data_IF_734743208942
#
_entry.id   IF_734743208942
#
_cell.length_a   1.000
_cell.length_b   1.000
_cell.length_c   1.000
_cell.angle_alpha   90.00
_cell.angle_beta   90.00
_cell.angle_gamma   90.00
#
_symmetry.space_group_name_H-M   'P 1'
#
loop_
_entity.id
_entity.type
_entity.pdbx_description
1 polymer ?
#
# COMPACT_ATOMS: atom_id res chain seq x y z
N UNK A 1 -32.07 -0.06 -19.05
CA UNK A 1 -31.40 -1.42 -18.44
C UNK A 1 -30.71 -0.70 -16.87
N UNK A 2 -31.29 -1.13 -15.88
CA UNK A 2 -30.96 -0.28 -14.91
C UNK A 2 -29.75 -1.68 -14.08
N UNK A 3 -28.81 -1.87 -14.18
CA UNK A 3 -28.05 -2.36 -13.03
C UNK A 3 -27.58 -2.02 -12.23
N UNK A 4 -28.00 -2.50 -10.78
CA UNK A 4 -27.59 -1.95 -9.65
C UNK A 4 -26.43 -2.27 -9.65
N UNK A 5 -25.70 -1.18 -9.19
CA UNK A 5 -24.40 -1.49 -8.98
C UNK A 5 -24.31 -2.19 -7.80
N UNK A 6 -24.13 -3.37 -7.11
CA UNK A 6 -24.24 -3.89 -5.46
C UNK A 6 -22.96 -3.76 -5.03
N UNK A 7 -22.42 -2.07 -4.45
CA UNK A 7 -21.54 -2.23 -3.06
C UNK A 7 -21.82 -3.99 -2.48
N UNK A 8 -20.87 -4.82 -2.57
CA UNK A 8 -20.24 -5.56 -2.03
C UNK A 8 -19.93 -5.33 -0.72
N UNK A 9 -20.81 -4.88 0.08
CA UNK A 9 -20.45 -4.76 1.61
C UNK A 9 -20.21 -6.57 1.66
N UNK A 10 -18.42 -6.54 2.16
CA UNK A 10 -17.92 -7.41 2.10
C UNK A 10 -18.01 -7.21 4.38
N UNK A 11 -18.73 -7.94 4.08
CA UNK A 11 -19.31 -8.67 5.88
C UNK A 11 -18.24 -9.70 5.79
N UNK A 12 -16.63 -9.81 5.48
CA UNK A 12 -15.90 -10.90 5.67
C UNK A 12 -15.60 -10.80 6.86
N UNK A 13 -16.28 -11.80 7.97
CA UNK A 13 -15.97 -12.08 8.65
C UNK A 13 -14.17 -12.07 9.43
N UNK A 14 -14.05 -11.44 10.36
CA UNK A 14 -12.90 -11.30 10.92
C UNK A 14 -12.01 -12.86 11.14
N UNK A 15 -11.43 -13.21 10.48
CA UNK A 15 -10.30 -14.42 10.08
C UNK A 15 -9.26 -13.84 11.35
N UNK A 16 -9.14 -14.41 12.30
CA UNK A 16 -7.63 -14.71 13.10
C UNK A 16 -7.30 -13.64 13.73
N UNK A 17 -7.48 -12.20 13.78
CA UNK A 17 -6.80 -10.42 14.05
C UNK A 17 -5.66 -10.35 12.70
N UNK A 18 -5.79 -10.95 11.59
CA UNK A 18 -4.83 -10.15 10.40
C UNK A 18 -5.60 -8.83 10.50
N UNK A 19 -4.98 -7.48 10.16
CA UNK A 19 -5.27 -6.37 10.08
C UNK A 19 -5.02 -6.14 8.53
N UNK A 20 -4.31 -6.14 8.35
CA UNK A 20 -3.89 -5.95 6.54
C UNK A 20 -2.99 -7.15 5.73
N UNK A 21 -3.15 -7.23 4.31
CA UNK A 21 -1.95 -7.98 3.93
C UNK A 21 -0.99 -7.01 3.24
N UNK A 22 0.62 -7.62 3.13
CA UNK A 22 1.54 -7.26 2.24
C UNK A 22 1.17 -6.87 1.00
N UNK A 23 1.39 -5.83 0.41
CA UNK A 23 0.68 -5.55 -1.23
C UNK A 23 2.62 -5.96 -1.99
N UNK A 24 3.20 -5.86 -1.84
CA UNK A 24 4.67 -7.08 -2.25
C UNK A 24 4.78 -8.36 -2.37
N UNK A 25 4.18 -9.15 -0.94
CA UNK A 25 4.24 -10.60 -1.20
C UNK A 25 2.84 -11.02 -0.78
N UNK A 26 1.74 -10.50 -0.08
CA UNK A 26 0.82 -11.35 -0.76
C UNK A 26 0.14 -11.74 0.53
N UNK A 27 1.00 -11.91 1.68
CA UNK A 27 0.68 -12.80 2.52
C UNK A 27 -0.04 -11.34 3.99
N UNK A 28 -0.35 -12.29 4.80
CA UNK A 28 -0.75 -11.31 6.42
C UNK A 28 -0.34 -10.54 6.91
N UNK A 29 -0.58 -9.83 7.60
CA UNK A 29 -0.10 -8.53 8.38
C UNK A 29 -0.83 -8.96 9.99
N UNK A 30 -0.77 -9.14 10.70
CA UNK A 30 -1.30 -9.28 12.06
C UNK A 30 -1.05 -8.39 13.16
N UNK A 31 0.63 -7.70 13.01
CA UNK A 31 0.53 -6.94 13.99
C UNK A 31 0.90 -5.47 13.30
N UNK A 32 0.71 -4.48 13.99
CA UNK A 32 0.90 -3.04 13.33
C UNK A 32 2.67 -2.91 13.25
N UNK A 33 3.33 -3.45 13.91
CA UNK A 33 5.16 -3.11 14.32
C UNK A 33 5.58 -3.65 13.47
N UNK A 34 4.97 -4.87 12.36
CA UNK A 34 5.23 -5.66 11.18
C UNK A 34 4.99 -5.12 9.55
N UNK A 35 4.33 -3.96 9.74
CA UNK A 35 3.94 -2.86 8.57
C UNK A 35 4.62 -1.69 8.51
N UNK A 36 4.83 -1.55 7.13
CA UNK A 36 5.83 -0.17 7.11
C UNK A 36 4.38 -0.19 6.02
N UNK A 37 3.91 1.67 5.85
CA UNK A 37 3.20 2.22 5.05
C UNK A 37 4.22 3.44 4.05
N UNK A 38 4.07 3.05 2.92
CA UNK A 38 4.82 3.84 1.88
C UNK A 38 3.81 4.84 1.38
N UNK A 39 3.75 5.93 1.83
CA UNK A 39 3.13 7.31 1.99
C UNK A 39 2.89 7.75 0.61
N UNK A 40 3.78 7.54 -0.64
CA UNK A 40 4.27 7.35 -1.69
C UNK A 40 3.50 6.70 -2.43
N UNK A 41 2.41 5.36 -2.12
CA UNK A 41 1.65 4.78 -3.25
C UNK A 41 0.45 4.21 -2.29
N UNK A 42 0.21 4.66 -1.00
CA UNK A 42 -0.75 4.09 0.10
C UNK A 42 -0.06 2.28 0.34
N UNK A 43 0.71 1.62 0.01
CA UNK A 43 1.02 0.78 -0.01
C UNK A 43 1.46 -0.15 0.97
N UNK A 44 1.35 -1.34 1.45
CA UNK A 44 1.22 -1.79 3.01
C UNK A 44 2.18 -3.12 2.79
N UNK A 45 3.33 -2.54 3.99
CA UNK A 45 4.73 -3.78 2.92
C UNK A 45 4.83 -4.10 4.86
N UNK A 46 5.08 -5.47 5.01
CA UNK A 46 5.80 -6.29 5.95
C UNK A 46 7.32 -5.40 6.04
N UNK A 47 7.81 -5.04 7.23
CA UNK A 47 8.92 -4.81 7.33
C UNK A 47 10.33 -5.49 6.94
N UNK A 48 10.03 -6.95 6.74
CA UNK A 48 11.08 -7.79 6.56
C UNK A 48 10.90 -7.48 4.50
N UNK A 49 9.88 -7.40 4.50
CA UNK A 49 10.13 -7.22 2.81
C UNK A 49 10.47 -6.11 2.55
N UNK A 50 10.45 -5.11 3.31
CA UNK A 50 10.70 -3.80 2.74
C UNK A 50 12.07 -3.44 1.78
N UNK A 51 13.25 -4.41 2.49
CA UNK A 51 14.56 -4.16 1.87
C UNK A 51 14.20 -4.44 0.26
N UNK A 52 13.70 -5.97 -0.72
CA UNK A 52 13.43 -6.08 -1.77
C UNK A 52 12.56 -5.40 -2.14
N UNK A 53 11.24 -4.83 -1.57
CA UNK A 53 10.50 -4.04 -2.12
C UNK A 53 11.09 -2.35 -2.14
N UNK A 54 12.04 -1.81 -1.70
CA UNK A 54 12.40 -0.82 -2.35
C UNK A 54 13.49 -0.57 -3.23
N UNK A 55 14.16 -1.80 -3.44
CA UNK A 55 15.32 -1.67 -4.37
C UNK A 55 14.48 -1.94 -5.72
N UNK A 56 13.22 -3.09 -5.58
CA UNK A 56 12.80 -2.74 -6.62
C UNK A 56 11.47 -1.74 -7.58
N UNK A 57 11.26 -1.21 -6.35
CA UNK A 57 10.34 0.59 -6.34
C UNK A 57 11.26 1.78 -6.31
N UNK A 58 12.58 1.54 -6.56
CA UNK A 58 13.59 2.58 -5.98
C UNK A 58 12.83 3.80 -7.14
N UNK A 59 12.87 3.27 -8.54
CA UNK A 59 12.76 4.01 -9.47
C UNK A 59 11.61 5.32 -9.35
N UNK A 60 10.15 4.21 -9.19
CA UNK A 60 8.96 5.03 -8.42
C UNK A 60 8.99 6.56 -7.71
N UNK A 61 10.28 5.89 -6.19
CA UNK A 61 10.47 7.34 -5.57
C UNK A 61 11.59 8.19 -6.46
N UNK A 62 12.09 7.99 -6.72
CA UNK A 62 13.17 8.70 -7.69
C UNK A 62 12.45 9.95 -8.45
N UNK A 63 11.59 9.72 -9.38
CA UNK A 63 10.31 10.11 -10.28
C UNK A 63 9.77 11.05 -9.38
N UNK A 64 9.21 10.64 -8.37
CA UNK A 64 7.73 11.54 -7.72
C UNK A 64 9.16 12.86 -6.84
N UNK A 65 9.85 12.13 -6.49
CA UNK A 65 10.43 13.72 -5.74
C UNK A 65 11.25 14.76 -6.94
N UNK A 66 11.29 14.40 -8.54
CA UNK A 66 11.14 15.48 -9.37
C UNK A 66 9.99 16.10 -9.78
N UNK A 67 8.94 15.52 -9.47
CA UNK A 67 7.46 16.20 -9.99
C UNK A 67 7.06 16.99 -8.50
N UNK A 68 7.92 16.59 -7.42
CA UNK A 68 7.22 17.77 -6.09
C UNK A 68 8.55 19.16 -6.26
N UNK A 69 9.20 19.24 -7.38
CA UNK A 69 10.16 20.34 -7.25
C UNK A 69 9.53 21.57 -8.22
N UNK A 70 7.95 21.55 -8.67
CA UNK A 70 7.23 22.38 -9.78
C UNK A 70 6.75 23.27 -9.05
N UNK A 71 6.59 24.18 -8.04
CA UNK A 71 6.38 25.36 -7.94
C UNK A 71 7.03 25.99 -6.40
N UNK A 72 7.32 27.40 -6.56
CA UNK A 72 7.39 28.78 -7.41
C UNK A 72 8.25 29.71 -7.79
N UNK A 73 8.66 29.75 -8.88
CA UNK A 73 9.52 31.17 -8.98
C UNK A 73 8.38 32.49 -9.80
N UNK A 74 7.66 33.20 -8.57
CA UNK A 74 7.22 34.57 -9.17
C UNK A 74 7.04 35.41 -8.08
#
# INVERSE_FOLDING_TARGET
MNVPYQRKSEERRSHNGVIAYCDHCGHAIYSPDDAVIVEATDEIIHTDCWEEYSEEHMFDFVVKVSEKTDYSDA
#
